data_IF_968388246930
#
_entry.id   IF_968388246930
#
_cell.length_a   1.000
_cell.length_b   1.000
_cell.length_c   1.000
_cell.angle_alpha   90.00
_cell.angle_beta   90.00
_cell.angle_gamma   90.00
#
_symmetry.space_group_name_H-M   'P 1'
#
loop_
_entity.id
_entity.type
_entity.pdbx_description
1 polymer ?
#
# COMPACT_ATOMS: atom_id res chain seq x y z
N UNK A 1 26.73 50.71 -13.49
CA UNK A 1 27.83 50.28 -12.80
C UNK A 1 27.72 49.54 -11.32
N UNK A 2 27.25 50.65 -10.52
CA UNK A 2 27.32 50.52 -9.06
C UNK A 2 26.00 49.31 -8.82
N UNK A 3 24.95 49.14 -9.66
CA UNK A 3 24.01 48.36 -9.03
C UNK A 3 24.47 46.54 -9.47
N UNK A 4 25.50 46.76 -11.33
CA UNK A 4 25.96 44.66 -10.98
C UNK A 4 26.88 44.81 -9.91
N UNK A 5 27.66 45.82 -9.22
CA UNK A 5 28.68 45.59 -8.19
C UNK A 5 28.17 44.76 -6.85
N UNK A 6 26.52 45.91 -6.68
CA UNK A 6 26.04 45.21 -5.64
C UNK A 6 24.89 44.05 -5.49
N UNK A 7 24.70 43.28 -7.10
CA UNK A 7 24.01 42.03 -7.47
C UNK A 7 25.22 41.38 -7.14
N UNK A 8 26.39 41.35 -7.56
CA UNK A 8 27.60 40.39 -7.08
C UNK A 8 27.71 40.41 -5.97
N UNK A 9 27.89 41.23 -5.15
CA UNK A 9 28.02 41.45 -3.55
C UNK A 9 27.14 40.18 -3.31
N UNK A 10 25.91 40.53 -3.36
CA UNK A 10 24.95 39.37 -2.53
C UNK A 10 24.74 38.39 -2.97
N UNK A 11 24.89 37.71 -4.52
CA UNK A 11 25.74 36.81 -4.63
C UNK A 11 26.39 35.85 -3.70
N UNK A 12 27.98 36.52 -3.73
CA UNK A 12 28.90 36.32 -2.94
C UNK A 12 28.27 36.21 -1.51
N UNK A 13 27.64 37.25 -1.06
CA UNK A 13 27.06 36.79 0.44
C UNK A 13 26.06 35.62 0.94
N UNK A 14 24.94 35.51 -0.12
CA UNK A 14 24.30 34.36 0.10
C UNK A 14 24.94 32.80 -0.23
N UNK A 15 25.92 32.60 -1.11
CA UNK A 15 26.36 31.45 -0.99
C UNK A 15 27.93 31.43 -0.45
N UNK A 16 27.67 32.29 0.49
CA UNK A 16 28.78 31.53 1.87
C UNK A 16 28.25 31.47 2.62
N UNK A 17 26.32 31.53 2.38
CA UNK A 17 25.75 31.45 3.73
C UNK A 17 25.46 29.61 3.58
N UNK A 18 25.70 28.99 2.33
CA UNK A 18 25.06 27.62 2.59
C UNK A 18 24.47 27.14 2.99
N UNK A 19 22.97 27.05 2.83
CA UNK A 19 21.75 27.33 3.56
C UNK A 19 21.24 25.83 2.56
N UNK A 20 22.35 25.45 1.61
CA UNK A 20 21.87 23.86 0.85
C UNK A 20 22.60 22.84 2.35
N UNK A 21 23.44 23.31 3.48
CA UNK A 21 24.08 22.61 4.34
C UNK A 21 23.35 22.52 5.73
N UNK A 22 22.12 23.10 5.62
CA UNK A 22 21.68 23.26 7.10
C UNK A 22 20.98 22.18 6.98
N UNK A 23 21.43 21.23 8.26
CA UNK A 23 21.05 19.48 8.73
C UNK A 23 19.46 19.94 8.92
N UNK A 24 18.50 19.22 8.93
CA UNK A 24 17.37 18.67 8.96
C UNK A 24 16.56 19.59 8.32
N UNK A 25 16.96 20.19 7.23
CA UNK A 25 15.42 20.85 6.49
C UNK A 25 16.14 20.02 4.85
N UNK A 26 15.03 19.71 4.45
CA UNK A 26 15.08 19.51 2.95
C UNK A 26 14.65 20.94 1.83
N UNK A 27 16.29 20.92 1.77
CA UNK A 27 16.10 22.38 1.04
C UNK A 27 16.43 21.95 -0.25
N UNK A 28 16.02 23.09 -1.48
CA UNK A 28 16.45 23.35 -2.80
C UNK A 28 18.09 22.95 -2.69
N UNK A 29 18.96 22.62 -3.62
CA UNK A 29 20.25 23.39 -3.63
C UNK A 29 20.56 24.28 -4.33
N UNK A 30 20.00 25.21 -4.09
CA UNK A 30 20.08 26.35 -4.91
C UNK A 30 18.93 27.67 -3.72
N UNK A 31 19.76 29.01 -3.95
CA UNK A 31 19.06 30.02 -2.98
C UNK A 31 18.55 30.81 -4.35
N UNK A 32 17.46 31.06 -4.44
CA UNK A 32 16.87 32.20 -4.72
C UNK A 32 17.22 33.23 -4.08
N UNK A 33 17.63 34.20 -5.20
CA UNK A 33 17.97 35.96 -5.04
C UNK A 33 17.10 36.78 -5.75
N UNK A 34 15.98 37.29 -5.06
CA UNK A 34 15.10 38.02 -5.43
C UNK A 34 15.29 39.40 -6.04
N UNK A 35 15.25 39.89 -7.29
CA UNK A 35 15.63 41.25 -7.40
C UNK A 35 14.09 41.91 -7.91
N UNK A 36 13.47 42.53 -7.26
CA UNK A 36 12.22 43.26 -7.27
C UNK A 36 12.15 44.13 -8.12
N UNK A 37 13.30 44.90 -8.75
CA UNK A 37 13.10 46.16 -9.88
C UNK A 37 13.74 45.14 -11.24
N UNK A 38 12.61 44.97 -11.44
CA UNK A 38 12.82 44.24 -12.65
C UNK A 38 13.37 45.02 -14.00
N UNK A 39 13.24 45.73 -14.62
CA UNK A 39 13.61 47.21 -15.45
C UNK A 39 15.49 46.96 -14.77
N UNK A 40 15.61 46.72 -13.89
CA UNK A 40 16.98 47.28 -13.39
C UNK A 40 17.83 45.70 -13.53
N UNK A 41 17.08 44.68 -13.38
CA UNK A 41 17.62 42.97 -13.21
C UNK A 41 17.99 43.45 -14.89
N UNK A 42 17.22 43.57 -15.85
CA UNK A 42 16.93 43.26 -17.51
C UNK A 42 18.23 43.84 -17.66
N UNK A 43 18.48 45.44 -17.14
CA UNK A 43 19.53 46.38 -17.77
C UNK A 43 20.63 45.60 -16.55
N UNK A 44 21.29 45.16 -15.64
CA UNK A 44 21.93 44.11 -15.43
C UNK A 44 22.69 43.24 -16.05
N UNK A 45 21.46 42.13 -16.54
CA UNK A 45 21.62 41.11 -17.60
C UNK A 45 22.24 41.52 -19.12
N UNK A 46 21.53 42.57 -19.41
CA UNK A 46 21.60 43.02 -21.13
C UNK A 46 23.31 44.07 -20.92
N UNK A 47 23.72 44.25 -20.03
CA UNK A 47 25.21 44.93 -19.75
C UNK A 47 26.00 44.36 -19.09
N UNK A 48 26.05 42.58 -18.65
CA UNK A 48 26.84 41.59 -18.36
C UNK A 48 25.95 40.23 -18.31
N UNK A 49 26.16 39.81 -19.55
CA UNK A 49 25.36 38.19 -20.02
C UNK A 49 25.98 37.32 -18.68
N UNK A 50 27.10 37.39 -18.14
CA UNK A 50 27.71 36.37 -17.34
C UNK A 50 27.41 36.20 -16.40
N UNK A 51 26.69 37.43 -15.51
CA UNK A 51 26.39 37.85 -14.45
C UNK A 51 25.04 36.55 -13.85
N UNK A 52 24.93 36.20 -14.57
CA UNK A 52 23.59 34.82 -14.30
C UNK A 52 23.84 33.50 -14.61
N UNK A 53 25.04 33.48 -14.81
CA UNK A 53 26.03 32.36 -14.83
C UNK A 53 27.08 32.52 -13.93
N UNK A 54 27.63 33.13 -13.67
CA UNK A 54 28.16 33.54 -12.47
C UNK A 54 27.49 32.94 -11.16
N UNK A 55 26.10 33.59 -11.43
CA UNK A 55 25.30 33.38 -9.67
C UNK A 55 24.74 31.77 -9.71
N UNK A 56 24.69 31.22 -10.91
CA UNK A 56 24.89 29.58 -10.94
C UNK A 56 25.55 28.68 -10.87
N UNK A 57 26.69 29.00 -10.72
CA UNK A 57 27.78 28.38 -10.54
C UNK A 57 28.46 28.19 -9.36
N UNK A 58 27.58 29.28 -8.29
CA UNK A 58 27.53 29.81 -6.61
C UNK A 58 26.33 29.37 -6.49
N UNK A 59 25.70 28.47 -7.10
CA UNK A 59 24.05 28.11 -6.57
C UNK A 59 23.02 28.82 -6.25
N UNK A 60 23.35 30.11 -6.80
CA UNK A 60 22.26 31.00 -6.34
C UNK A 60 21.51 31.84 -7.92
N UNK A 61 19.87 31.18 -7.79
CA UNK A 61 19.26 31.49 -8.50
C UNK A 61 18.78 33.08 -8.86
N UNK A 62 18.83 34.21 -9.68
CA UNK A 62 17.88 35.00 -9.75
C UNK A 62 16.98 34.96 -10.58
N UNK A 63 15.78 35.78 -9.46
CA UNK A 63 14.66 35.65 -9.85
C UNK A 63 13.94 36.96 -10.11
N UNK A 64 12.95 37.29 -10.65
CA UNK A 64 12.48 38.74 -10.64
C UNK A 64 11.19 37.79 -10.31
N UNK A 65 9.80 39.68 -10.13
CA UNK A 65 8.32 39.56 -10.23
C UNK A 65 7.89 38.49 -10.94
N UNK A 66 8.53 37.94 -11.53
CA UNK A 66 7.65 37.28 -12.59
C UNK A 66 8.44 35.87 -12.90
N UNK A 67 9.27 35.90 -12.30
CA UNK A 67 10.08 34.17 -12.86
C UNK A 67 10.30 33.59 -11.63
N UNK A 68 9.88 34.26 -10.52
CA UNK A 68 9.94 33.66 -8.64
C UNK A 68 8.63 33.15 -8.60
N UNK A 69 7.30 33.52 -9.06
CA UNK A 69 5.81 32.45 -8.91
C UNK A 69 6.01 30.96 -9.70
N UNK A 70 6.88 31.37 -11.04
CA UNK A 70 6.99 30.07 -12.16
C UNK A 70 7.89 29.11 -11.48
N UNK A 71 8.86 29.54 -10.69
CA UNK A 71 10.21 28.89 -10.04
C UNK A 71 9.35 27.47 -8.93
N UNK A 72 8.90 28.71 -8.09
CA UNK A 72 8.24 27.82 -6.59
C UNK A 72 7.33 27.23 -7.10
N UNK A 73 6.09 27.61 -8.07
CA UNK A 73 5.48 26.42 -8.86
C UNK A 73 5.91 25.25 -9.54
N UNK A 74 7.32 25.28 -9.83
CA UNK A 74 7.75 23.86 -10.19
C UNK A 74 8.35 23.44 -9.33
N UNK A 75 8.82 23.84 -8.21
CA UNK A 75 9.30 23.30 -6.70
C UNK A 75 8.21 22.28 -6.60
N UNK A 76 7.05 23.31 -5.87
CA UNK A 76 6.03 22.21 -5.61
C UNK A 76 5.61 21.55 -5.84
N UNK A 77 5.53 21.61 -7.49
CA UNK A 77 5.51 21.07 -8.86
C UNK A 77 5.95 19.11 -8.82
N UNK A 78 7.22 19.45 -8.39
CA UNK A 78 8.61 18.31 -8.38
C UNK A 78 8.21 18.02 -7.25
N UNK A 79 8.06 18.55 -5.99
CA UNK A 79 7.63 17.89 -4.83
C UNK A 79 6.64 16.81 -4.85
N UNK A 80 5.76 17.65 -5.14
CA UNK A 80 4.46 17.09 -4.97
C UNK A 80 4.62 15.52 -6.20
N UNK A 81 4.87 15.75 -7.21
CA UNK A 81 5.46 14.42 -8.39
C UNK A 81 6.47 13.56 -7.50
N UNK A 82 7.50 13.49 -6.81
CA UNK A 82 7.98 12.85 -5.85
C UNK A 82 7.52 12.32 -4.76
N UNK A 83 6.16 13.21 -4.18
CA UNK A 83 5.42 12.51 -2.79
C UNK A 83 4.66 11.59 -3.59
N UNK A 84 3.90 12.00 -5.23
CA UNK A 84 3.29 10.88 -5.59
C UNK A 84 3.69 10.08 -6.10
N UNK A 85 5.09 9.42 -6.33
CA UNK A 85 6.32 8.57 -7.29
C UNK A 85 5.93 7.68 -5.86
N UNK A 86 6.41 7.81 -4.28
CA UNK A 86 6.84 7.22 -3.29
C UNK A 86 5.28 6.53 -3.10
N UNK A 87 4.06 6.95 -2.99
CA UNK A 87 3.10 6.58 -2.63
C UNK A 87 2.50 5.52 -3.59
N UNK A 88 2.78 5.71 -5.09
CA UNK A 88 2.66 4.63 -6.27
C UNK A 88 3.61 3.26 -5.62
N UNK A 89 5.01 3.42 -5.29
CA UNK A 89 5.82 2.58 -5.06
C UNK A 89 5.14 1.55 -3.75
N UNK A 90 5.10 2.14 -2.98
CA UNK A 90 3.92 2.11 -1.81
C UNK A 90 2.80 0.98 -2.15
N UNK A 91 1.86 1.68 -2.97
CA UNK A 91 0.61 0.82 -2.94
C UNK A 91 0.84 -0.31 -4.30
N UNK A 92 2.26 -0.62 -5.20
CA UNK A 92 2.71 -1.47 -6.30
C UNK A 92 2.94 -2.49 -4.58
N UNK A 93 3.80 -2.38 -3.89
CA UNK A 93 4.48 -3.60 -2.99
C UNK A 93 3.05 -3.93 -1.97
N UNK A 94 2.23 -2.66 -1.43
CA UNK A 94 1.33 -3.61 -0.76
C UNK A 94 0.22 -4.12 -1.89
N UNK A 95 -0.23 -4.18 -2.70
CA UNK A 95 -0.90 -4.68 -3.51
C UNK A 95 -0.17 -5.97 -3.88
N UNK A 96 0.78 -6.23 -4.28
CA UNK A 96 1.36 -7.45 -4.58
C UNK A 96 0.97 -8.52 -3.18
N UNK A 97 1.70 -7.92 -1.93
CA UNK A 97 1.55 -8.92 -0.57
C UNK A 97 0.39 -9.25 -0.40
N UNK A 98 -0.77 -8.14 -1.00
CA UNK A 98 -1.92 -8.63 -0.65
C UNK A 98 -2.50 -9.33 -1.44
N UNK A 99 -2.56 -9.68 -2.86
CA UNK A 99 -2.15 -10.42 -4.00
C UNK A 99 -1.83 -11.75 -3.19
N UNK A 100 -0.45 -12.35 -2.90
CA UNK A 100 -0.32 -13.47 -2.46
C UNK A 100 -0.82 -13.84 -1.06
N UNK A 101 -1.24 -12.87 -0.47
CA UNK A 101 -1.94 -13.65 0.66
C UNK A 101 -3.20 -14.29 0.44
N UNK A 102 -4.29 -13.46 -0.78
CA UNK A 102 -5.16 -13.95 -1.08
C UNK A 102 -5.21 -15.21 -1.77
N UNK A 103 -3.93 -15.56 -2.77
CA UNK A 103 -3.81 -16.99 -3.56
C UNK A 103 -3.46 -17.83 -2.12
N UNK A 104 -3.18 -17.57 -1.33
CA UNK A 104 -2.60 -18.05 -0.08
C UNK A 104 -3.99 -18.27 0.44
N UNK A 105 -5.16 -17.67 0.94
CA UNK A 105 -6.16 -18.39 1.22
C UNK A 105 -7.23 -18.54 0.63
N UNK A 106 -7.48 -18.39 -0.46
CA UNK A 106 -7.75 -19.44 -2.01
C UNK A 106 -7.44 -20.99 -1.49
N UNK A 107 -6.25 -21.28 -1.29
CA UNK A 107 -5.89 -22.77 -1.25
C UNK A 107 -6.05 -23.39 -0.19
N UNK A 108 -6.01 -22.42 0.86
CA UNK A 108 -6.22 -22.85 2.10
C UNK A 108 -8.19 -23.18 2.22
N UNK A 109 -8.77 -22.37 1.50
CA UNK A 109 -10.17 -23.10 1.64
C UNK A 109 -10.66 -23.81 0.70
N UNK A 110 -9.81 -24.29 -0.65
CA UNK A 110 -10.20 -24.99 -1.20
C UNK A 110 -9.26 -26.64 -0.16
N UNK A 111 -8.27 -26.79 0.64
CA UNK A 111 -7.85 -27.74 1.40
C UNK A 111 -9.32 -28.19 2.53
N UNK A 112 -9.46 -27.15 3.17
CA UNK A 112 -10.68 -27.46 3.96
C UNK A 112 -11.64 -27.60 2.90
N UNK A 113 -12.45 -27.25 1.95
CA UNK A 113 -13.49 -28.09 1.20
C UNK A 113 -13.26 -29.30 0.65
N UNK A 114 -12.03 -30.02 1.00
CA UNK A 114 -11.25 -31.09 0.17
C UNK A 114 -11.78 -32.60 1.78
N UNK A 115 -11.34 -31.26 2.83
CA UNK A 115 -11.41 -32.25 4.11
C UNK A 115 -12.78 -32.45 4.44
N UNK A 116 -13.70 -31.62 3.99
CA UNK A 116 -15.05 -31.62 4.46
C UNK A 116 -15.51 -32.89 3.93
N UNK A 117 -15.63 -32.58 2.51
CA UNK A 117 -16.20 -34.04 1.66
C UNK A 117 -15.27 -34.88 2.25
N UNK A 118 -14.09 -35.61 2.77
CA UNK A 118 -13.68 -36.83 3.38
C UNK A 118 -14.67 -36.84 4.42
N UNK A 119 -15.04 -36.31 5.46
CA UNK A 119 -15.77 -36.20 6.85
C UNK A 119 -16.97 -36.42 5.88
N UNK A 120 -17.39 -35.88 5.31
CA UNK A 120 -18.80 -36.12 4.65
C UNK A 120 -19.16 -37.33 4.44
N UNK A 121 -17.81 -38.64 3.80
CA UNK A 121 -18.01 -39.66 3.17
C UNK A 121 -17.78 -40.86 4.49
N UNK A 122 -17.08 -40.28 5.64
CA UNK A 122 -16.82 -40.97 6.48
C UNK A 122 -18.05 -40.81 6.99
N UNK A 123 -18.99 -39.91 7.25
CA UNK A 123 -20.31 -39.88 7.84
C UNK A 123 -20.77 -40.49 7.75
N UNK A 124 -21.29 -40.82 6.21
CA UNK A 124 -22.41 -41.33 4.93
C UNK A 124 -22.07 -42.70 4.97
N UNK A 125 -20.83 -43.07 5.17
CA UNK A 125 -20.51 -44.78 5.42
C UNK A 125 -20.91 -45.20 6.46
N UNK A 126 -20.67 -44.39 7.69
CA UNK A 126 -20.68 -45.03 9.32
C UNK A 126 -22.42 -44.81 9.82
N UNK A 127 -23.01 -43.67 8.79
CA UNK A 127 -24.46 -43.90 8.95
C UNK A 127 -25.16 -45.17 7.71
N UNK A 128 -24.37 -45.49 6.57
CA UNK A 128 -25.07 -46.43 6.02
C UNK A 128 -25.05 -48.20 6.95
N UNK A 129 -23.94 -48.07 7.83
CA UNK A 129 -23.56 -48.70 8.84
C UNK A 129 -24.82 -48.79 9.87
N UNK A 130 -25.01 -47.50 10.33
CA UNK A 130 -26.24 -47.73 11.51
C UNK A 130 -27.80 -47.58 11.17
N UNK A 131 -28.11 -47.48 9.44
CA UNK A 131 -29.82 -46.92 9.11
C UNK A 131 -29.48 -48.23 8.00
N UNK A 132 -28.70 -48.20 7.09
CA UNK A 132 -28.96 -48.57 5.54
C UNK A 132 -29.20 -50.56 5.61
N UNK A 133 -29.21 -51.10 4.85
CA UNK A 133 -29.73 -52.54 4.23
C UNK A 133 -28.91 -53.50 5.58
N UNK A 134 -29.00 -54.13 6.39
CA UNK A 134 -28.75 -54.88 7.65
C UNK A 134 -28.31 -54.03 8.80
N UNK A 135 -28.39 -53.23 8.87
CA UNK A 135 -28.22 -52.45 9.73
C UNK A 135 -28.07 -52.41 10.96
N UNK A 136 -27.35 -51.83 11.62
CA UNK A 136 -26.85 -51.90 13.87
C UNK A 136 -28.27 -51.82 14.15
N UNK A 137 -29.81 -51.02 13.83
CA UNK A 137 -30.48 -50.55 14.90
C UNK A 137 -31.64 -51.70 14.49
N UNK A 138 -32.28 -52.01 13.41
CA UNK A 138 -32.52 -53.14 13.32
C UNK A 138 -32.48 -54.38 13.96
N UNK A 139 -31.16 -54.60 14.21
CA UNK A 139 -30.02 -56.08 14.95
C UNK A 139 -30.51 -55.70 16.57
N UNK A 140 -30.07 -54.66 16.93
CA UNK A 140 -29.75 -53.96 18.44
C UNK A 140 -31.63 -53.80 18.49
N UNK A 141 -32.27 -53.52 18.11
CA UNK A 141 -33.84 -53.80 18.36
C UNK A 141 -34.18 -55.02 18.58
N UNK A 142 -33.93 -55.67 17.73
CA UNK A 142 -34.45 -57.02 17.08
C UNK A 142 -34.05 -57.95 18.73
N UNK A 143 -32.69 -57.72 19.07
CA UNK A 143 -32.35 -58.37 20.33
C UNK A 143 -33.21 -58.08 21.70
N UNK A 144 -33.94 -56.72 21.47
CA UNK A 144 -34.59 -55.77 23.08
C UNK A 144 -36.31 -56.87 22.83
N UNK A 145 -36.68 -56.65 21.53
CA UNK A 145 -37.56 -57.09 21.18
C UNK A 145 -37.79 -58.77 21.85
N UNK A 146 -36.61 -59.91 21.90
CA UNK A 146 -36.06 -61.22 22.12
C UNK A 146 -35.87 -61.10 23.69
N UNK A 147 -36.04 -59.81 24.33
CA UNK A 147 -36.19 -60.13 26.01
C UNK A 147 -34.96 -59.47 26.60
N UNK A 148 -34.46 -58.94 25.93
CA UNK A 148 -33.00 -57.84 26.47
C UNK A 148 -33.53 -57.11 27.21
N UNK A 149 -33.09 -57.18 28.75
CA UNK A 149 -33.39 -56.16 29.79
C UNK A 149 -32.94 -54.32 29.08
N UNK A 150 -33.38 -53.50 29.06
CA UNK A 150 -33.04 -52.45 28.38
C UNK A 150 -33.51 -50.91 29.12
N UNK A 151 -33.32 -49.79 29.51
CA UNK A 151 -34.00 -49.09 30.60
C UNK A 151 -34.16 -47.57 29.55
N UNK A 152 -33.62 -47.65 28.28
CA UNK A 152 -33.28 -46.57 27.33
C UNK A 152 -33.98 -46.95 26.10
N UNK A 153 -34.79 -46.30 25.46
CA UNK A 153 -35.51 -46.17 23.99
C UNK A 153 -34.50 -45.63 23.04
N UNK A 154 -34.53 -45.68 21.87
CA UNK A 154 -33.43 -45.40 21.03
C UNK A 154 -34.78 -44.32 20.06
N UNK A 155 -33.75 -43.50 19.54
CA UNK A 155 -34.17 -42.14 18.96
C UNK A 155 -35.20 -42.36 17.87
N UNK A 156 -36.74 -41.97 18.12
CA UNK A 156 -37.69 -42.36 16.99
C UNK A 156 -37.06 -42.09 15.49
N UNK A 157 -36.82 -41.22 15.15
CA UNK A 157 -35.85 -40.58 13.54
C UNK A 157 -34.82 -41.17 13.20
N UNK A 158 -34.20 -41.87 13.72
CA UNK A 158 -32.96 -43.19 13.61
C UNK A 158 -33.50 -44.62 13.65
N UNK A 159 -34.68 -44.61 14.14
CA UNK A 159 -35.52 -46.12 13.83
C UNK A 159 -36.28 -45.90 12.82
N UNK A 160 -37.30 -44.69 12.66
CA UNK A 160 -37.83 -44.64 11.66
C UNK A 160 -36.82 -44.92 9.90
N UNK A 161 -36.11 -43.69 10.19
CA UNK A 161 -34.95 -43.86 9.15
C UNK A 161 -34.52 -45.44 8.78
N UNK A 162 -33.93 -46.29 9.53
CA UNK A 162 -33.27 -47.35 9.48
C UNK A 162 -34.67 -48.65 9.25
N UNK A 163 -35.80 -48.25 9.25
CA UNK A 163 -37.31 -49.31 8.93
C UNK A 163 -37.58 -49.00 7.35
N UNK A 164 -37.49 -48.07 6.91
CA UNK A 164 -37.75 -47.18 5.64
C UNK A 164 -37.53 -47.90 4.81
N UNK A 165 -35.68 -48.33 4.53
CA UNK A 165 -35.01 -49.15 3.82
C UNK A 165 -34.83 -50.76 3.66
#
# INVERSE_FOLDING_TARGET
>A
KKHIESIRKHIKELSEKKYESLYEINTPDYVLMFVPIEPAYLLALSKNNQLYMEALDKNVVLVSTSTLLATLSTVSSMWRQENQKKNVLEIANQAGRLYDQFVNLTDDLIKVGNQLKTVQGSYDTSMKKLTGKGNLIKKVEKIKELGAKTSKVMNKSLLDRATED
#
